data_IF_039367495084
#
_entry.id   IF_039367495084
#
_cell.length_a   1.000
_cell.length_b   1.000
_cell.length_c   1.000
_cell.angle_alpha   90.00
_cell.angle_beta   90.00
_cell.angle_gamma   90.00
#
_symmetry.space_group_name_H-M   'P 1'
#
loop_
_entity.id
_entity.type
_entity.pdbx_description
1 polymer ?
#
# COMPACT_ATOMS: atom_id res chain seq x y z
N UNK A 1 -10.04 15.96 -44.57
CA UNK A 1 -10.16 16.15 -43.48
C UNK A 1 -10.60 15.43 -41.77
N UNK A 2 -10.16 14.51 -41.71
CA UNK A 2 -10.75 13.24 -40.91
C UNK A 2 -9.82 12.13 -40.13
N UNK A 3 -8.74 12.59 -40.39
CA UNK A 3 -7.63 11.99 -39.26
C UNK A 3 -7.13 12.36 -37.98
N UNK A 4 -7.51 13.61 -38.06
CA UNK A 4 -7.29 15.13 -36.85
C UNK A 4 -7.99 14.79 -35.48
N UNK A 5 -9.28 14.86 -35.81
CA UNK A 5 -10.73 13.81 -35.01
C UNK A 5 -10.64 12.92 -34.39
N UNK A 6 -10.52 11.66 -35.07
CA UNK A 6 -10.24 10.13 -34.46
C UNK A 6 -8.86 10.33 -33.89
N UNK A 7 -7.53 10.98 -33.82
CA UNK A 7 -6.96 10.62 -32.83
C UNK A 7 -6.98 11.34 -31.41
N UNK A 8 -7.48 12.46 -32.00
CA UNK A 8 -7.82 13.32 -30.71
C UNK A 8 -8.63 12.38 -29.52
N UNK A 9 -9.75 11.78 -30.65
CA UNK A 9 -10.77 11.38 -29.73
C UNK A 9 -10.93 9.95 -29.05
N UNK A 10 -9.99 9.01 -29.56
CA UNK A 10 -8.51 8.02 -29.30
C UNK A 10 -7.58 8.44 -28.11
N UNK A 11 -7.24 9.73 -28.49
CA UNK A 11 -6.74 10.30 -27.23
C UNK A 11 -7.40 10.54 -25.79
N UNK A 12 -8.44 11.26 -26.10
CA UNK A 12 -9.44 11.66 -24.95
C UNK A 12 -9.96 10.55 -24.21
N UNK A 13 -10.33 9.38 -24.80
CA UNK A 13 -10.98 7.99 -24.42
C UNK A 13 -9.37 7.28 -23.76
N UNK A 14 -8.76 7.25 -24.55
CA UNK A 14 -7.49 6.75 -23.52
C UNK A 14 -7.36 7.51 -22.12
N UNK A 15 -7.56 8.75 -21.70
CA UNK A 15 -7.45 9.32 -20.47
C UNK A 15 -8.25 9.15 -19.76
N UNK A 16 -9.61 8.77 -20.01
CA UNK A 16 -10.92 8.63 -19.58
C UNK A 16 -10.76 7.61 -18.58
N UNK A 17 -10.37 6.36 -19.25
CA UNK A 17 -10.30 4.85 -18.76
C UNK A 17 -8.89 4.47 -17.70
N UNK A 18 -8.19 5.65 -17.86
CA UNK A 18 -6.55 5.65 -16.27
C UNK A 18 -7.31 5.59 -15.50
N UNK A 19 -7.56 4.62 -14.49
CA UNK A 19 -7.66 4.49 -13.03
C UNK A 19 -6.71 5.52 -12.20
N UNK A 20 -5.78 5.56 -12.59
CA UNK A 20 -4.90 7.08 -11.68
C UNK A 20 -3.74 7.58 -12.93
N UNK A 21 -3.79 8.67 -12.80
CA UNK A 21 -3.22 9.79 -13.25
C UNK A 21 -1.27 9.71 -13.10
N UNK A 22 -0.85 9.27 -12.05
CA UNK A 22 0.68 8.82 -11.07
C UNK A 22 0.53 8.28 -10.51
N UNK A 23 1.16 7.30 -10.13
CA UNK A 23 1.32 6.19 -8.46
C UNK A 23 2.51 6.25 -8.22
N UNK A 24 2.22 6.95 -6.72
CA UNK A 24 3.40 6.82 -6.12
C UNK A 24 4.06 5.74 -5.26
N UNK A 25 4.87 5.05 -5.45
CA UNK A 25 5.13 3.45 -4.79
C UNK A 25 5.97 4.17 -3.72
N UNK A 26 5.09 3.62 -2.63
CA UNK A 26 5.94 3.84 -1.25
C UNK A 26 6.61 2.40 -0.45
N UNK A 27 7.69 2.04 -1.16
CA UNK A 27 8.65 1.51 -0.72
C UNK A 27 9.90 1.26 -1.98
N UNK A 28 10.29 -0.08 -1.16
CA UNK A 28 11.79 0.01 -2.38
C UNK A 28 12.03 -1.82 -2.92
N UNK A 29 13.29 -1.27 -3.20
CA UNK A 29 13.85 -3.13 -3.70
C UNK A 29 12.63 -3.51 -4.40
N UNK A 30 12.92 -4.75 -4.50
CA UNK A 30 11.71 -5.66 -5.86
C UNK A 30 10.83 -5.12 -6.08
N UNK A 31 10.18 -5.15 -4.86
CA UNK A 31 8.21 -4.43 -4.57
C UNK A 31 8.19 -3.68 -5.42
N UNK A 32 9.11 -2.19 -5.22
CA UNK A 32 8.69 -1.27 -5.92
C UNK A 32 8.94 -1.60 -7.86
N UNK A 33 9.59 -2.66 -7.85
CA UNK A 33 10.15 -2.30 -9.16
C UNK A 33 8.86 -3.11 -10.02
N UNK A 34 8.22 -4.45 -8.93
CA UNK A 34 7.70 -5.12 -9.75
C UNK A 34 6.45 -4.32 -10.06
N UNK A 35 5.86 -3.04 -8.97
CA UNK A 35 4.63 -2.27 -9.27
C UNK A 35 5.14 -1.04 -10.46
N UNK A 36 6.61 -1.00 -10.23
CA UNK A 36 6.82 0.29 -11.64
C UNK A 36 6.73 -0.64 -13.05
N UNK A 37 6.86 -2.09 -12.88
CA UNK A 37 6.20 -2.21 -14.42
C UNK A 37 4.79 -2.62 -14.68
N UNK A 38 4.49 -3.07 -13.40
CA UNK A 38 3.11 -3.18 -13.84
C UNK A 38 2.49 -1.84 -13.76
N UNK A 39 2.92 -0.68 -13.65
CA UNK A 39 2.18 0.71 -13.90
C UNK A 39 2.69 0.74 -15.38
N UNK A 40 4.09 0.50 -15.88
CA UNK A 40 4.55 0.73 -17.30
C UNK A 40 3.38 -0.02 -18.31
N UNK A 41 3.22 -0.92 -17.99
CA UNK A 41 2.60 -1.58 -18.53
C UNK A 41 0.50 -1.32 -19.01
N UNK A 42 0.44 -0.69 -18.13
CA UNK A 42 -0.56 -0.28 -18.16
C UNK A 42 -0.66 1.36 -18.61
N UNK A 43 0.83 1.62 -18.64
CA UNK A 43 0.66 3.60 -19.41
C UNK A 43 0.52 4.16 -18.16
N UNK A 44 0.74 3.93 -16.98
CA UNK A 44 0.56 4.90 -15.76
C UNK A 44 2.21 5.17 -15.32
N UNK A 45 2.39 6.41 -15.32
CA UNK A 45 3.50 6.88 -14.72
C UNK A 45 3.30 6.63 -13.17
N UNK A 46 4.91 6.73 -12.84
CA UNK A 46 5.38 5.98 -11.76
C UNK A 46 6.50 7.57 -10.87
N UNK A 47 6.15 7.17 -9.49
CA UNK A 47 6.91 8.09 -8.73
C UNK A 47 7.83 7.59 -7.67
N UNK A 48 8.85 6.98 -7.79
CA UNK A 48 9.40 6.14 -6.77
C UNK A 48 10.05 7.13 -5.62
N UNK A 49 9.80 6.15 -4.26
CA UNK A 49 10.96 7.12 -3.00
C UNK A 49 12.13 6.45 -2.93
N UNK A 50 12.95 7.06 -2.03
CA UNK A 50 13.96 6.31 -1.58
C UNK A 50 14.95 6.92 -0.55
N UNK A 51 15.41 6.11 0.17
CA UNK A 51 16.70 6.97 1.10
C UNK A 51 17.48 7.43 0.35
N UNK A 52 18.73 8.04 1.12
CA UNK A 52 20.14 8.05 0.69
C UNK A 52 20.68 6.89 0.18
N UNK A 53 20.54 6.42 1.19
CA UNK A 53 21.23 4.65 0.82
C UNK A 53 20.74 4.12 -0.49
N UNK A 54 19.85 4.30 -0.48
CA UNK A 54 19.27 3.72 -2.13
C UNK A 54 18.73 4.59 -3.33
N UNK A 55 19.78 5.57 -3.22
CA UNK A 55 19.96 6.53 -4.54
C UNK A 55 20.39 5.77 -6.19
N UNK A 56 20.94 4.81 -5.71
CA UNK A 56 21.48 3.65 -7.09
C UNK A 56 20.49 2.83 -7.20
N UNK A 57 19.50 2.59 -6.23
CA UNK A 57 18.87 1.22 -6.80
C UNK A 57 17.78 1.44 -8.14
N UNK A 58 17.58 0.12 -8.43
CA UNK A 58 17.23 -0.03 -9.56
C UNK A 58 15.37 0.28 -9.86
N UNK A 59 14.57 0.42 -8.82
CA UNK A 59 13.72 1.42 -8.68
C UNK A 59 13.28 2.81 -8.71
N UNK A 60 14.61 3.06 -8.67
CA UNK A 60 15.15 4.70 -9.00
C UNK A 60 15.31 4.93 -10.18
N UNK A 61 16.01 4.15 -10.73
CA UNK A 61 16.04 4.35 -12.14
C UNK A 61 15.66 3.92 -13.28
N UNK A 62 14.41 2.71 -12.48
CA UNK A 62 12.84 2.54 -13.40
C UNK A 62 12.18 2.94 -13.52
N UNK A 63 11.67 3.99 -12.52
CA UNK A 63 10.31 5.09 -12.56
C UNK A 63 10.50 6.15 -13.10
N UNK A 64 9.14 6.78 -13.40
CA UNK A 64 9.37 7.94 -14.79
C UNK A 64 9.98 9.43 -13.78
N UNK A 65 9.67 9.28 -12.10
CA UNK A 65 10.34 10.46 -11.41
C UNK A 65 10.52 9.48 -9.79
N UNK A 66 11.78 10.44 -9.58
CA UNK A 66 11.99 9.39 -8.04
C UNK A 66 12.49 10.80 -6.93
N UNK A 67 12.23 10.57 -5.78
CA UNK A 67 12.52 11.70 -4.63
C UNK A 67 12.97 10.95 -3.73
N UNK A 68 14.18 11.40 -3.05
CA UNK A 68 15.45 11.55 -2.04
C UNK A 68 14.28 12.17 -1.08
N UNK A 69 13.54 10.80 0.35
CA UNK A 69 12.30 11.08 1.53
C UNK A 69 13.56 11.40 2.62
N UNK A 70 14.84 10.81 2.81
CA UNK A 70 15.47 10.75 4.25
C UNK A 70 16.84 10.13 3.96
N UNK A 71 17.48 9.86 4.68
CA UNK A 71 18.43 9.27 5.59
C UNK A 71 18.37 8.06 5.20
N UNK A 72 19.46 6.70 5.17
CA UNK A 72 19.17 5.63 5.42
C UNK A 72 18.32 4.55 6.09
N UNK A 73 18.41 5.22 7.49
CA UNK A 73 17.29 4.57 8.36
C UNK A 73 16.13 4.69 8.17
N UNK A 74 15.27 3.56 8.10
CA UNK A 74 13.99 3.35 8.00
C UNK A 74 13.09 4.07 8.62
N UNK A 75 13.10 4.29 9.53
CA UNK A 75 12.11 5.41 10.81
C UNK A 75 12.15 6.43 10.37
N UNK A 76 13.22 7.07 9.63
CA UNK A 76 13.25 8.53 8.99
C UNK A 76 13.05 8.59 7.92
N UNK A 77 13.09 7.74 6.85
CA UNK A 77 12.93 7.68 5.69
C UNK A 77 11.04 6.94 5.09
N UNK A 78 11.48 5.98 4.84
CA UNK A 78 10.20 4.73 4.13
C UNK A 78 9.06 4.85 5.62
N UNK A 79 9.32 4.84 6.76
CA UNK A 79 8.23 5.40 7.81
C UNK A 79 8.04 6.68 8.28
N UNK A 80 8.58 8.18 7.50
CA UNK A 80 7.82 9.05 7.80
C UNK A 80 6.70 9.03 6.91
N UNK A 81 5.56 9.44 7.21
CA UNK A 81 4.86 9.76 6.44
C UNK A 81 4.79 11.30 6.02
N UNK A 82 4.82 11.95 6.97
CA UNK A 82 5.01 13.63 6.34
C UNK A 82 6.26 13.52 5.27
N UNK A 83 7.31 12.53 5.25
CA UNK A 83 8.07 12.63 3.88
C UNK A 83 7.74 11.82 2.77
N UNK A 84 6.92 10.74 2.60
CA UNK A 84 5.86 10.13 1.97
C UNK A 84 4.67 11.11 1.40
N UNK A 85 4.20 11.51 2.29
CA UNK A 85 2.90 12.59 1.54
C UNK A 85 3.52 13.89 1.28
N UNK A 86 4.82 14.47 1.12
CA UNK A 86 5.44 15.98 0.95
C UNK A 86 5.53 15.12 -0.90
N UNK A 87 6.60 14.19 -0.95
CA UNK A 87 6.65 13.58 -2.37
C UNK A 87 5.51 13.05 -3.34
N UNK A 88 4.55 12.77 -2.15
CA UNK A 88 3.46 12.50 -3.49
C UNK A 88 2.57 13.85 -3.51
N UNK A 89 2.88 14.76 -2.62
CA UNK A 89 2.14 16.16 -3.41
C UNK A 89 2.94 17.03 -4.28
N UNK A 90 3.96 16.98 -4.03
CA UNK A 90 5.20 17.34 -5.08
C UNK A 90 5.10 17.13 -6.41
N UNK A 91 5.04 15.67 -6.72
CA UNK A 91 5.00 14.76 -7.31
C UNK A 91 3.81 14.94 -8.14
N UNK A 92 2.56 15.73 -7.82
CA UNK A 92 1.04 14.91 -8.49
C UNK A 92 0.77 14.00 -8.40
N UNK A 93 1.26 13.11 -7.63
CA UNK A 93 0.61 11.65 -7.66
C UNK A 93 -1.01 11.34 -6.65
N UNK A 94 -1.95 11.09 -7.87
CA UNK A 94 -3.00 10.61 -7.16
C UNK A 94 -3.35 9.35 -6.69
N UNK A 95 -2.47 8.64 -6.38
CA UNK A 95 -2.80 7.30 -6.14
C UNK A 95 -1.00 6.66 -5.60
N UNK A 96 -1.23 5.86 -4.14
CA UNK A 96 -0.55 5.47 -3.55
C UNK A 96 -0.09 4.05 -3.43
N UNK A 97 1.18 3.12 -3.92
CA UNK A 97 0.98 1.93 -3.97
C UNK A 97 2.06 1.26 -2.77
N UNK A 98 1.50 0.83 -1.41
CA UNK A 98 2.56 0.45 -0.40
C UNK A 98 3.00 -1.16 -0.59
N UNK A 99 2.90 -1.52 -1.61
CA UNK A 99 3.46 -2.68 -1.73
C UNK A 99 3.38 -3.65 -0.22
N UNK A 100 4.07 -4.23 -0.07
CA UNK A 100 3.98 -4.93 1.30
C UNK A 100 5.54 -4.32 2.50
N UNK A 101 5.06 -5.00 3.99
CA UNK A 101 5.96 -4.12 5.02
C UNK A 101 5.63 -2.56 4.94
N UNK A 102 6.26 -2.12 5.52
CA UNK A 102 6.46 -0.51 5.67
C UNK A 102 5.34 0.18 6.02
N UNK A 103 4.26 0.93 5.37
CA UNK A 103 3.64 1.00 5.19
C UNK A 103 1.77 0.79 5.06
N UNK A 104 1.95 -0.52 4.37
CA UNK A 104 1.13 -1.29 3.57
C UNK A 104 -0.35 -1.85 4.48
N UNK A 105 0.11 -2.01 6.43
CA UNK A 105 -0.53 -2.15 7.16
C UNK A 105 -0.44 -1.13 8.10
N UNK A 106 -0.50 0.01 7.49
CA UNK A 106 -0.64 0.95 8.60
C UNK A 106 -2.10 2.19 8.26
N UNK A 107 -3.25 1.70 9.23
CA UNK A 107 -4.54 2.14 8.86
C UNK A 107 -4.37 3.88 9.10
N UNK A 108 -3.70 4.29 9.81
CA UNK A 108 -3.75 5.62 10.27
C UNK A 108 -2.80 6.46 8.56
N UNK A 109 -1.85 5.57 7.78
CA UNK A 109 -1.40 6.08 6.55
C UNK A 109 -2.24 6.15 5.85
N UNK A 110 -3.48 5.13 5.65
CA UNK A 110 -4.28 4.95 4.82
C UNK A 110 -5.28 6.18 5.00
N UNK A 111 -5.68 6.51 6.38
CA UNK A 111 -6.95 7.66 6.50
C UNK A 111 -6.38 8.95 5.67
N UNK A 112 -4.65 9.23 6.68
CA UNK A 112 -4.18 10.81 5.53
C UNK A 112 -4.15 10.98 4.61
N UNK A 113 -3.77 9.05 4.01
CA UNK A 113 -3.91 9.47 2.19
C UNK A 113 -5.64 10.03 1.31
N UNK A 114 -6.28 9.28 2.34
CA UNK A 114 -7.82 9.64 1.44
C UNK A 114 -7.86 10.89 1.96
N UNK A 115 -8.11 11.50 3.25
CA UNK A 115 -8.17 13.04 3.74
C UNK A 115 -7.80 13.88 3.10
N UNK A 116 -6.40 13.61 2.14
CA UNK A 116 -5.45 14.54 1.25
C UNK A 116 -6.16 13.87 -0.03
N UNK A 117 -7.35 13.46 -0.47
CA UNK A 117 -7.37 13.08 -1.52
C UNK A 117 -6.70 12.01 -2.55
N UNK A 118 -5.85 11.46 -2.22
CA UNK A 118 -5.25 10.78 -2.68
C UNK A 118 -5.31 9.17 -2.51
N UNK A 119 -5.69 8.32 -3.74
CA UNK A 119 -6.25 7.23 -3.53
C UNK A 119 -4.85 5.93 -2.54
N UNK A 120 -5.11 5.61 -1.34
CA UNK A 120 -4.51 4.31 -1.52
C UNK A 120 -4.54 2.93 -1.81
N UNK A 121 -3.66 2.82 -2.90
CA UNK A 121 -4.28 1.20 -3.30
C UNK A 121 -3.86 -0.19 -2.02
N UNK A 122 -5.10 -0.41 -1.94
CA UNK A 122 -4.58 -1.48 -0.53
C UNK A 122 -6.55 -1.39 0.27
N UNK A 123 -6.75 -2.12 1.07
CA UNK A 123 -7.96 -2.16 1.76
C UNK A 123 -7.83 -0.54 2.93
N UNK A 124 -9.10 -0.28 3.21
CA UNK A 124 -9.71 0.59 3.88
C UNK A 124 -8.89 0.92 5.28
N UNK A 125 -8.93 1.66 5.72
CA UNK A 125 -8.37 2.01 7.04
C UNK A 125 -9.21 1.24 8.37
N UNK A 126 -10.42 1.34 8.02
CA UNK A 126 -11.16 0.50 8.98
C UNK A 126 -11.05 -1.28 8.84
N UNK A 127 -11.04 -1.47 7.77
CA UNK A 127 -10.93 -2.86 7.42
C UNK A 127 -9.22 -3.69 7.73
N UNK A 128 -8.44 -2.14 7.89
CA UNK A 128 -7.14 -2.92 8.58
C UNK A 128 -6.91 -2.82 9.89
N UNK A 129 -7.77 -1.77 10.42
CA UNK A 129 -7.94 -1.88 12.13
C UNK A 129 -9.30 -3.31 12.44
N UNK A 130 -9.76 -3.84 11.60
CA UNK A 130 -10.17 -4.67 12.42
C UNK A 130 -9.60 -6.07 11.69
N UNK A 131 -8.65 -6.23 10.75
CA UNK A 131 -8.01 -7.23 10.49
C UNK A 131 -6.82 -7.51 11.17
N UNK A 132 -6.14 -6.28 11.38
CA UNK A 132 -4.67 -5.70 12.68
C UNK A 132 -5.02 -6.56 13.71
N UNK A 133 -5.96 -6.82 14.44
CA UNK A 133 -6.09 -7.69 15.87
C UNK A 133 -6.54 -8.53 15.70
N UNK A 134 -5.89 -9.46 16.00
CA UNK A 134 -5.62 -10.70 15.97
C UNK A 134 -7.03 -11.44 16.25
N UNK A 135 -7.56 -11.02 17.43
CA UNK A 135 -8.61 -11.62 18.54
C UNK A 135 -9.78 -10.64 17.39
N UNK A 136 -10.26 -9.66 17.42
CA UNK A 136 -11.23 -9.09 16.08
C UNK A 136 -11.37 -9.45 15.19
N UNK A 137 -10.14 -10.02 14.43
CA UNK A 137 -10.38 -10.70 13.18
C UNK A 137 -10.85 -11.88 13.36
N UNK A 138 -10.50 -12.87 14.20
CA UNK A 138 -11.08 -14.27 14.74
C UNK A 138 -12.37 -14.02 14.64
N UNK A 139 -12.93 -13.18 15.43
CA UNK A 139 -14.58 -13.33 16.19
C UNK A 139 -15.19 -13.11 14.84
N UNK A 140 -14.37 -12.05 13.51
CA UNK A 140 -15.48 -11.37 12.49
C UNK A 140 -15.27 -12.39 11.48
N UNK A 141 -14.23 -13.09 11.34
CA UNK A 141 -14.25 -14.47 10.37
C UNK A 141 -15.27 -15.35 10.82
N UNK A 142 -15.11 -15.99 12.33
CA UNK A 142 -16.31 -16.53 12.77
C UNK A 142 -17.98 -16.27 13.07
N UNK A 143 -18.50 -14.59 13.05
CA UNK A 143 -19.51 -14.16 12.69
C UNK A 143 -20.04 -14.23 11.38
N UNK A 144 -18.95 -14.68 9.96
CA UNK A 144 -19.15 -14.33 8.81
C UNK A 144 -18.98 -15.88 7.93
N UNK A 145 -19.45 -16.93 9.14
CA UNK A 145 -19.32 -18.40 8.88
C UNK A 145 -18.17 -18.98 7.99
N UNK A 146 -16.82 -18.00 8.16
CA UNK A 146 -15.74 -18.31 7.59
C UNK A 146 -14.48 -19.14 7.96
N UNK A 147 -14.47 -20.42 7.57
CA UNK A 147 -13.56 -21.40 8.92
C UNK A 147 -12.30 -20.95 9.52
N UNK A 148 -11.83 -21.11 10.63
CA UNK A 148 -10.79 -20.54 11.07
C UNK A 148 -10.26 -21.68 12.32
N UNK A 149 -8.66 -21.60 12.21
CA UNK A 149 -8.39 -22.51 12.96
C UNK A 149 -8.55 -22.73 14.50
N UNK A 150 -8.76 -24.07 15.18
CA UNK A 150 -8.92 -23.85 16.59
C UNK A 150 -8.24 -22.75 17.59
N UNK A 151 -8.68 -21.91 17.79
CA UNK A 151 -7.96 -20.83 18.82
C UNK A 151 -9.15 -20.23 20.19
N UNK A 152 -8.19 -19.47 20.88
CA UNK A 152 -9.21 -18.78 22.10
C UNK A 152 -9.18 -17.07 21.52
N UNK A 153 -10.17 -16.46 22.52
CA UNK A 153 -9.81 -15.29 22.33
C UNK A 153 -8.85 -14.69 23.15
N UNK A 154 -8.66 -13.98 23.82
CA UNK A 154 -7.67 -13.09 25.02
C UNK A 154 -8.06 -14.07 26.14
N UNK A 155 -7.14 -15.12 26.12
CA UNK A 155 -6.74 -15.79 27.28
C UNK A 155 -6.09 -14.90 28.93
N UNK A 156 -6.21 -15.09 29.78
CA UNK A 156 -6.26 -14.10 31.14
C UNK A 156 -5.10 -15.18 32.06
N UNK A 157 -5.45 -16.54 32.27
CA UNK A 157 -5.10 -17.41 33.18
C UNK A 157 -4.58 -18.74 32.48
N UNK A 158 -3.68 -18.61 33.43
CA UNK A 158 -2.87 -19.99 32.82
C UNK A 158 -3.69 -21.82 32.61
N UNK A 159 -4.63 -21.66 33.45
CA UNK A 159 -6.21 -22.45 33.78
C UNK A 159 -6.50 -22.75 32.25
N UNK A 160 -6.92 -21.37 31.69
CA UNK A 160 -7.67 -21.30 30.43
C UNK A 160 -6.71 -21.63 29.44
N UNK A 161 -5.79 -21.56 29.56
CA UNK A 161 -4.61 -22.29 27.97
C UNK A 161 -4.60 -23.29 28.58
N UNK A 162 -4.77 -24.07 29.72
CA UNK A 162 -4.29 -25.67 30.05
C UNK A 162 -5.50 -26.00 29.62
N UNK A 163 -6.90 -26.04 29.97
CA UNK A 163 -8.21 -26.43 29.68
C UNK A 163 -8.30 -26.23 28.02
N UNK A 164 -7.99 -25.39 27.26
CA UNK A 164 -7.81 -24.90 26.11
C UNK A 164 -6.92 -26.00 25.10
N UNK A 165 -5.53 -26.24 25.56
CA UNK A 165 -4.65 -26.86 25.38
C UNK A 165 -4.89 -28.74 24.94
N UNK A 166 -5.89 -29.11 26.20
CA UNK A 166 -6.27 -30.30 26.03
C UNK A 166 -7.60 -30.66 25.37
N UNK A 167 -8.06 -29.48 25.25
CA UNK A 167 -9.05 -29.77 23.94
C UNK A 167 -9.05 -29.85 22.59
N UNK A 168 -7.71 -29.20 22.02
CA UNK A 168 -7.13 -28.86 21.14
C UNK A 168 -5.88 -30.22 20.77
N UNK A 169 -5.50 -30.47 21.92
CA UNK A 169 -3.74 -31.52 21.63
C UNK A 169 -2.98 -30.33 21.90
N UNK A 170 -1.94 -31.27 22.45
CA UNK A 170 -0.46 -30.36 22.43
C UNK A 170 0.05 -30.58 20.84
#
# INVERSE_FOLDING_TARGET
MNGFLTVHFLLLIRDIWKMFRKVLIANRGEIAVRIIRACRELGIPTVAIYSQADANSLHVRLATEAYCIGPAKSADSYLSIPAIMSAAMVSGADAIHPGYGFMSERADFAEICEKQGIKFIGPTAEAMRKMGDKATARKTMIENDVPVTPGTGIVKTVEEVQEFAHRVGY
#
